data_IF_081657589479
#
_entry.id   IF_081657589479
#
_cell.length_a   1.000
_cell.length_b   1.000
_cell.length_c   1.000
_cell.angle_alpha   90.00
_cell.angle_beta   90.00
_cell.angle_gamma   90.00
#
_symmetry.space_group_name_H-M   'P 1'
#
loop_
_entity.id
_entity.type
_entity.pdbx_description
1 polymer ?
#
# COMPACT_ATOMS: atom_id res chain seq x y z
N UNK A 1 3.01 13.84 6.09
CA UNK A 1 1.91 13.28 5.62
C UNK A 1 2.17 12.32 4.10
N UNK A 2 2.32 11.31 3.72
CA UNK A 2 2.53 11.11 2.43
C UNK A 2 2.38 11.55 1.27
N UNK A 3 0.78 12.12 0.92
CA UNK A 3 0.12 12.94 0.42
C UNK A 3 1.18 13.95 0.21
N UNK A 4 1.88 14.37 1.20
CA UNK A 4 2.12 15.87 0.91
C UNK A 4 3.57 15.22 0.20
N UNK A 5 4.66 14.51 0.79
CA UNK A 5 5.58 13.85 -0.14
C UNK A 5 5.44 13.44 -1.90
N UNK A 6 4.44 13.02 -1.88
CA UNK A 6 3.66 13.17 -3.57
C UNK A 6 3.56 14.51 -4.08
N UNK A 7 2.87 15.18 -3.52
CA UNK A 7 2.95 16.94 -3.94
C UNK A 7 4.08 17.97 -4.21
N UNK A 8 5.45 17.43 -3.46
CA UNK A 8 6.63 17.48 -3.23
C UNK A 8 7.25 17.47 -4.79
N UNK A 9 7.23 16.63 -4.75
CA UNK A 9 8.09 15.31 -5.95
C UNK A 9 7.01 16.37 -6.93
N UNK A 10 5.99 16.24 -7.31
CA UNK A 10 4.99 16.70 -8.07
C UNK A 10 5.39 18.30 -8.31
N UNK A 11 5.80 19.25 -8.02
CA UNK A 11 6.00 20.79 -7.89
C UNK A 11 7.46 20.89 -7.79
N UNK A 12 8.51 19.89 -7.76
CA UNK A 12 9.95 19.87 -8.56
C UNK A 12 10.54 20.06 -6.99
N UNK A 13 9.78 20.36 -5.73
CA UNK A 13 10.42 20.33 -4.48
C UNK A 13 12.03 19.76 -4.27
N UNK A 14 11.38 18.18 -4.38
CA UNK A 14 12.23 17.40 -4.28
C UNK A 14 12.08 16.11 -5.30
N UNK A 15 13.61 15.80 -5.80
CA UNK A 15 13.49 14.63 -7.04
C UNK A 15 12.60 13.44 -6.83
N UNK A 16 13.05 12.95 -5.84
CA UNK A 16 12.33 11.05 -5.08
C UNK A 16 11.64 11.59 -3.39
N UNK A 17 10.75 11.24 -3.65
CA UNK A 17 9.60 10.87 -2.11
C UNK A 17 9.20 9.10 -2.30
N UNK A 18 9.73 9.02 -0.46
CA UNK A 18 8.91 7.49 0.20
C UNK A 18 7.90 7.62 -0.06
N UNK A 19 6.49 7.12 -0.18
CA UNK A 19 5.27 6.90 -0.22
C UNK A 19 4.80 5.49 -0.76
N UNK A 20 3.82 5.45 -0.02
CA UNK A 20 3.12 4.13 -0.06
C UNK A 20 2.08 4.35 -1.84
N UNK A 21 2.14 3.77 -3.29
CA UNK A 21 1.83 3.67 -4.54
C UNK A 21 0.47 4.21 -4.84
N UNK A 22 -0.89 4.12 -3.48
CA UNK A 22 -1.88 4.47 -3.93
C UNK A 22 -2.47 6.47 -3.79
N UNK A 23 -1.27 6.97 -3.18
CA UNK A 23 -1.17 8.28 -3.31
C UNK A 23 -1.05 9.08 -4.50
N UNK A 24 0.33 8.32 -5.00
CA UNK A 24 0.40 9.05 -6.50
C UNK A 24 -0.74 8.58 -7.61
N UNK A 25 -1.17 7.18 -7.54
CA UNK A 25 -2.35 6.81 -8.30
C UNK A 25 -3.39 7.42 -8.28
N UNK A 26 -3.81 8.16 -6.68
CA UNK A 26 -5.07 8.85 -6.34
C UNK A 26 -4.57 10.44 -7.09
N UNK A 27 -3.56 10.95 -6.95
CA UNK A 27 -3.09 12.46 -7.80
C UNK A 27 -3.61 12.27 -8.66
N UNK A 28 -2.84 11.05 -9.48
CA UNK A 28 -2.58 10.56 -11.42
C UNK A 28 -4.43 10.71 -11.48
N UNK A 29 -5.18 9.98 -10.88
CA UNK A 29 -6.52 10.19 -11.06
C UNK A 29 -7.06 11.56 -11.07
N UNK A 30 -7.26 11.88 -10.44
CA UNK A 30 -7.32 13.42 -10.45
C UNK A 30 -6.66 15.10 -10.99
N UNK A 31 -5.56 14.35 -11.54
CA UNK A 31 -4.73 15.47 -12.32
C UNK A 31 -3.68 14.46 -13.12
N UNK A 32 -4.45 13.93 -14.15
CA UNK A 32 -3.57 13.02 -15.25
C UNK A 32 -2.22 13.63 -15.67
N UNK A 33 -1.73 14.56 -15.97
CA UNK A 33 -0.96 15.85 -16.12
C UNK A 33 -0.14 15.90 -15.29
N UNK A 34 -0.07 15.27 -14.02
CA UNK A 34 0.86 15.57 -12.63
C UNK A 34 2.47 14.55 -12.86
N UNK A 35 2.88 15.89 -12.89
CA UNK A 35 4.61 15.32 -13.02
C UNK A 35 5.44 14.73 -12.05
N UNK A 36 4.97 13.50 -12.17
CA UNK A 36 5.80 12.06 -11.09
C UNK A 36 5.60 11.14 -11.78
N UNK A 37 6.14 9.83 -11.27
CA UNK A 37 6.14 8.42 -11.53
C UNK A 37 6.36 7.82 -10.53
N UNK A 38 5.84 5.99 -10.35
CA UNK A 38 5.99 5.64 -9.48
C UNK A 38 7.12 4.93 -9.85
N UNK A 39 8.48 4.23 -8.69
CA UNK A 39 9.17 3.55 -9.14
C UNK A 39 8.93 2.54 -8.09
N UNK A 40 9.66 1.52 -8.36
CA UNK A 40 9.49 0.37 -7.29
C UNK A 40 10.82 -0.15 -7.56
N UNK A 41 11.55 -0.63 -6.35
CA UNK A 41 12.70 -1.47 -6.03
C UNK A 41 12.73 -2.65 -6.11
N UNK A 42 13.42 -3.94 -5.77
CA UNK A 42 13.46 -5.04 -6.48
C UNK A 42 14.12 -5.87 -5.45
N UNK A 43 13.84 -7.19 -4.85
CA UNK A 43 14.54 -7.67 -3.97
C UNK A 43 15.18 -7.43 -2.93
N UNK A 44 14.49 -6.59 -2.18
CA UNK A 44 14.94 -5.57 -1.24
C UNK A 44 13.87 -4.46 -0.33
N UNK A 45 14.00 -4.30 0.85
CA UNK A 45 13.18 -3.57 1.52
C UNK A 45 11.99 -2.31 1.40
N UNK A 46 12.77 -1.88 0.41
CA UNK A 46 11.51 -0.56 -0.67
C UNK A 46 10.32 -1.32 -1.47
N UNK A 47 10.46 -2.74 -1.64
CA UNK A 47 9.82 -3.24 -2.19
C UNK A 47 8.72 -4.03 -1.33
N UNK A 48 8.65 -4.42 0.18
CA UNK A 48 8.01 -4.71 0.88
C UNK A 48 6.34 -3.88 0.30
N UNK A 49 5.80 -5.63 0.68
CA UNK A 49 4.23 -5.35 0.31
C UNK A 49 3.13 -5.54 1.76
N UNK A 50 2.53 -4.51 2.36
CA UNK A 50 2.01 -4.99 3.33
C UNK A 50 0.35 -5.64 3.42
N UNK A 51 -0.27 -6.02 4.48
CA UNK A 51 -1.52 -7.10 4.14
C UNK A 51 -2.30 -5.88 4.92
N UNK A 52 -3.71 -5.88 4.67
CA UNK A 52 -4.88 -5.03 5.24
C UNK A 52 -4.87 -6.86 5.75
N UNK A 53 -5.99 -6.56 6.94
CA UNK A 53 -6.28 -7.64 7.86
C UNK A 53 -7.37 -7.09 8.29
N UNK A 54 -8.81 -8.15 8.64
CA UNK A 54 -10.22 -8.02 9.33
C UNK A 54 -9.88 -9.40 10.79
N UNK A 55 -10.75 -8.77 11.96
CA UNK A 55 -10.56 -10.28 12.73
C UNK A 55 -12.40 -9.61 13.62
N UNK A 56 -12.71 -11.15 13.39
CA UNK A 56 -14.17 -10.97 14.55
C UNK A 56 -13.91 -11.11 15.56
N UNK A 57 -14.69 -9.94 16.51
CA UNK A 57 -14.23 -9.78 17.55
C UNK A 57 -15.74 -10.47 18.47
N UNK A 58 -16.85 -11.00 17.85
CA UNK A 58 -17.52 -12.20 18.47
C UNK A 58 -17.95 -12.86 17.38
N UNK A 59 -18.39 -14.24 17.74
CA UNK A 59 -18.86 -15.17 16.55
C UNK A 59 -20.23 -15.09 16.53
N UNK A 60 -20.97 -13.85 15.55
CA UNK A 60 -21.96 -14.20 14.86
C UNK A 60 -21.84 -14.46 13.59
N UNK A 61 -23.00 -14.49 12.78
CA UNK A 61 -23.36 -14.99 11.35
C UNK A 61 -23.10 -13.86 10.53
N UNK A 62 -23.23 -12.67 10.69
CA UNK A 62 -23.62 -11.42 10.35
C UNK A 62 -22.16 -10.63 10.03
N UNK A 63 -20.90 -11.10 11.31
CA UNK A 63 -19.72 -10.84 11.11
C UNK A 63 -19.21 -11.39 10.24
N UNK A 64 -19.31 -12.89 10.36
CA UNK A 64 -18.04 -13.73 8.85
C UNK A 64 -18.92 -13.56 7.67
N UNK A 65 -20.40 -13.16 7.52
CA UNK A 65 -21.09 -13.06 6.21
C UNK A 65 -19.51 -11.74 5.91
N UNK A 66 -20.35 -10.60 6.49
CA UNK A 66 -19.73 -9.13 6.23
C UNK A 66 -17.78 -9.44 6.19
N UNK A 67 -17.31 -10.54 6.93
CA UNK A 67 -15.83 -10.64 6.70
C UNK A 67 -15.59 -11.22 4.57
N UNK A 68 -16.21 -12.47 4.60
CA UNK A 68 -16.39 -12.60 3.38
C UNK A 68 -16.93 -12.04 2.40
N UNK A 69 -17.91 -11.05 2.63
CA UNK A 69 -17.95 -10.12 1.67
C UNK A 69 -17.03 -9.09 1.29
N UNK A 70 -16.41 -8.88 1.84
CA UNK A 70 -14.60 -8.07 1.61
C UNK A 70 -13.95 -8.99 0.68
N UNK A 71 -14.23 -10.43 0.40
CA UNK A 71 -13.19 -11.22 -0.12
C UNK A 71 -14.50 -10.95 -1.48
N UNK A 72 -15.55 -10.69 -1.66
CA UNK A 72 -15.79 -10.71 -2.79
C UNK A 72 -15.33 -9.81 -4.39
N UNK A 73 -15.70 -10.47 -5.22
CA UNK A 73 -15.00 -9.67 -6.59
C UNK A 73 -15.42 -8.29 -6.76
N UNK A 74 -16.93 -8.22 -6.29
CA UNK A 74 -17.17 -6.88 -6.75
C UNK A 74 -16.60 -5.85 -5.21
N UNK A 75 -16.52 -6.29 -4.25
CA UNK A 75 -16.25 -5.17 -2.98
C UNK A 75 -14.29 -5.51 -3.70
N UNK A 76 -13.34 -6.64 -3.69
CA UNK A 76 -12.32 -6.33 -4.36
C UNK A 76 -12.05 -5.37 -5.50
N UNK A 77 -13.01 -5.63 -6.21
CA UNK A 77 -12.69 -4.70 -7.70
C UNK A 77 -12.77 -3.16 -7.29
N UNK A 78 -13.77 -2.66 -6.60
CA UNK A 78 -13.95 -1.37 -5.71
C UNK A 78 -12.95 -0.90 -5.01
N UNK A 79 -12.14 -1.53 -4.11
CA UNK A 79 -11.02 -1.63 -3.89
C UNK A 79 -9.44 -1.05 -4.70
N UNK A 80 -9.51 -1.98 -5.88
CA UNK A 80 -8.57 -1.67 -6.59
C UNK A 80 -8.68 -0.78 -7.64
N UNK A 81 -10.40 -0.24 -8.29
CA UNK A 81 -10.15 0.76 -8.57
C UNK A 81 -10.49 2.28 -8.34
N UNK A 82 -10.81 2.41 -7.06
CA UNK A 82 -11.33 3.33 -6.16
C UNK A 82 -9.96 3.76 -4.92
N UNK A 83 -9.75 2.82 -4.53
CA UNK A 83 -8.95 2.83 -3.56
C UNK A 83 -7.05 2.83 -4.07
N UNK A 84 -7.29 2.03 -5.07
CA UNK A 84 -5.81 1.69 -5.87
C UNK A 84 -4.83 0.49 -5.04
N UNK A 85 -5.91 -0.01 -4.19
CA UNK A 85 -5.30 -1.14 -3.59
C UNK A 85 -4.86 -2.66 -4.22
N UNK A 86 -3.42 -3.69 -3.98
CA UNK A 86 -3.90 -4.57 -4.58
C UNK A 86 -4.85 -5.72 -3.54
N UNK A 87 -5.98 -6.14 -5.28
CA UNK A 87 -6.81 -7.44 -4.72
C UNK A 87 -5.99 -8.35 -4.26
N UNK A 88 -6.98 -9.20 -3.44
CA UNK A 88 -6.53 -10.41 -2.17
C UNK A 88 -7.00 -11.32 -3.29
N UNK A 89 -7.93 -11.12 -4.19
CA UNK A 89 -8.41 -12.94 -4.94
C UNK A 89 -8.18 -13.02 -6.47
N UNK A 90 -8.32 -13.96 -6.91
CA UNK A 90 -7.71 -14.02 -8.07
C UNK A 90 -9.10 -13.59 -9.27
N UNK A 91 -8.51 -13.11 -10.40
CA UNK A 91 -9.55 -12.49 -10.95
C UNK A 91 -10.32 -11.00 -11.45
N UNK A 92 -9.84 -10.24 -10.38
CA UNK A 92 -9.97 -8.58 -10.38
C UNK A 92 -8.51 -7.99 -10.96
N UNK A 93 -8.74 -7.30 -11.47
CA UNK A 93 -7.65 -6.74 -12.27
C UNK A 93 -6.85 -5.44 -11.51
N UNK A 94 -5.26 -5.35 -11.83
CA UNK A 94 -4.89 -4.80 -10.75
C UNK A 94 -4.77 -3.17 -10.53
N UNK A 95 -4.81 -2.08 -10.06
CA UNK A 95 -4.79 -1.06 -10.59
C UNK A 95 -3.26 -0.68 -11.54
N UNK A 96 -4.18 0.74 -11.91
CA UNK A 96 -3.47 0.70 -13.54
C UNK A 96 -1.51 1.19 -12.71
N UNK A 97 -0.75 0.72 -13.45
CA UNK A 97 0.68 1.33 -13.08
C UNK A 97 1.44 0.12 -12.10
N UNK A 98 0.65 -0.75 -12.00
CA UNK A 98 1.55 -1.56 -10.38
C UNK A 98 1.85 -2.42 -10.58
N UNK A 99 3.13 -2.87 -10.79
CA UNK A 99 3.70 -4.30 -11.75
C UNK A 99 3.12 -5.43 -10.70
N UNK A 100 3.53 -6.54 -11.40
CA UNK A 100 2.50 -7.49 -10.84
C UNK A 100 3.89 -8.30 -9.74
N UNK A 101 3.30 -9.00 -8.52
CA UNK A 101 4.42 -8.83 -7.40
C UNK A 101 5.38 -9.63 -7.72
N UNK A 102 4.88 -10.74 -8.48
CA UNK A 102 6.14 -11.59 -8.87
C UNK A 102 7.10 -11.16 -9.81
N UNK A 103 7.61 -10.10 -10.06
CA UNK A 103 8.12 -9.22 -10.64
C UNK A 103 8.71 -8.39 -10.01
N UNK A 104 8.46 -8.01 -8.37
CA UNK A 104 8.97 -7.00 -7.74
C UNK A 104 10.12 -7.73 -6.67
N UNK A 105 9.72 -9.40 -6.77
CA UNK A 105 10.03 -10.19 -5.50
C UNK A 105 10.29 -9.67 -3.95
N UNK A 106 9.17 -9.19 -3.35
CA UNK A 106 9.00 -8.35 -1.92
C UNK A 106 10.13 -9.31 -1.00
N UNK A 107 10.86 -9.16 -0.16
CA UNK A 107 11.40 -9.76 0.90
C UNK A 107 10.21 -10.91 1.71
N UNK A 108 11.03 -12.01 1.71
CA UNK A 108 9.99 -13.09 2.21
C UNK A 108 10.08 -12.87 3.67
N UNK A 109 9.02 -12.00 4.60
CA UNK A 109 9.22 -11.76 5.76
C UNK A 109 7.54 -12.04 6.39
N UNK A 110 7.93 -13.10 7.78
CA UNK A 110 6.55 -12.56 8.39
C UNK A 110 6.31 -11.08 8.94
N UNK A 111 4.73 -10.67 8.60
CA UNK A 111 4.71 -9.15 8.71
C UNK A 111 3.96 -9.32 10.13
N UNK A 112 4.27 -9.97 11.12
CA UNK A 112 3.87 -10.44 12.18
C UNK A 112 4.78 -10.03 12.90
N UNK A 113 5.88 -9.99 12.66
CA UNK A 113 7.15 -9.22 12.88
C UNK A 113 7.15 -8.04 12.91
N UNK A 114 6.76 -7.14 12.34
CA UNK A 114 6.79 -6.04 12.27
C UNK A 114 5.54 -5.14 13.30
N UNK A 115 5.14 -5.84 13.90
CA UNK A 115 3.91 -5.70 15.13
C UNK A 115 4.95 -4.97 16.33
N UNK A 116 6.61 -5.63 16.29
CA UNK A 116 7.31 -4.83 17.76
C UNK A 116 7.86 -4.01 16.66
N UNK A 117 7.34 -2.76 17.05
CA UNK A 117 7.65 -1.13 17.10
C UNK A 117 9.01 -0.88 17.90
N UNK A 118 8.72 -1.16 18.83
CA UNK A 118 9.92 -0.67 19.71
C UNK A 118 11.85 -0.49 19.21
N UNK A 119 11.86 -1.25 18.53
CA UNK A 119 13.85 -1.27 17.74
C UNK A 119 13.45 -0.21 16.90
N UNK A 120 12.28 -0.02 15.92
CA UNK A 120 12.05 1.05 14.67
C UNK A 120 12.18 2.35 16.09
N UNK A 121 10.99 2.35 16.47
CA UNK A 121 11.39 3.94 17.13
C UNK A 121 12.44 4.51 17.99
N UNK A 122 13.74 2.99 18.83
CA UNK A 122 14.09 3.59 19.41
C UNK A 122 15.32 3.84 18.41
N UNK A 123 15.32 3.63 17.40
CA UNK A 123 16.39 3.77 16.03
C UNK A 123 15.60 5.24 15.86
N UNK A 124 14.75 5.64 15.39
CA UNK A 124 14.17 6.74 14.81
C UNK A 124 14.55 7.79 15.86
N UNK A 125 14.99 7.41 17.19
CA UNK A 125 15.72 8.66 18.24
C UNK A 125 16.57 9.09 17.93
N UNK A 126 17.31 7.71 17.82
CA UNK A 126 18.89 7.61 17.90
C UNK A 126 19.35 8.64 17.47
N UNK A 127 18.24 8.52 15.40
CA UNK A 127 18.74 9.53 14.73
C UNK A 127 17.81 10.88 14.75
N UNK A 128 17.34 11.27 15.46
CA UNK A 128 16.60 12.53 15.79
C UNK A 128 15.41 12.63 14.68
N UNK A 129 14.87 11.26 13.76
CA UNK A 129 13.93 11.54 12.88
C UNK A 129 12.33 11.32 13.92
N UNK A 130 12.16 11.30 14.97
CA UNK A 130 10.96 11.02 15.24
C UNK A 130 10.34 12.41 15.22
#
# INVERSE_FOLDING_TARGET
GELGVVMGVERGEVDVGFANHYYTLRLKAGKPDARLDLAFTKGDSGCLVNASGILALTSSNTVFNFMSYLFTKEVQSYLSSEAFEIPFVDGVALPQGIPRLDSVSPPAIDLTELSDLRPTLNLMRELRVL
#
